data_IF_482007156279
#
_entry.id   IF_482007156279
#
_cell.length_a   1.000
_cell.length_b   1.000
_cell.length_c   1.000
_cell.angle_alpha   90.00
_cell.angle_beta   90.00
_cell.angle_gamma   90.00
#
_symmetry.space_group_name_H-M   'P 1'
#
loop_
_entity.id
_entity.type
_entity.pdbx_description
1 polymer ?
#
# COMPACT_ATOMS: atom_id res chain seq x y z
N UNK A 1 11.86 -13.62 14.25
CA UNK A 1 12.49 -11.99 14.12
C UNK A 1 10.78 -11.16 13.68
N UNK A 2 10.34 -10.79 14.82
CA UNK A 2 8.93 -10.41 14.93
C UNK A 2 8.99 -9.42 13.59
N UNK A 3 7.88 -9.23 12.87
CA UNK A 3 7.89 -8.29 11.60
C UNK A 3 6.65 -7.09 12.72
N UNK A 4 6.98 -6.67 13.90
CA UNK A 4 5.73 -6.19 14.09
C UNK A 4 4.65 -4.94 13.48
N UNK A 5 5.51 -4.70 12.25
CA UNK A 5 4.85 -3.30 10.98
C UNK A 5 5.40 -3.84 9.89
N UNK A 6 4.37 -4.06 8.68
CA UNK A 6 5.43 -4.25 7.43
C UNK A 6 4.19 -3.51 6.75
N UNK A 7 4.76 -2.45 5.96
CA UNK A 7 3.98 -1.98 4.69
C UNK A 7 4.64 -2.03 3.29
N UNK A 8 3.40 -1.90 2.35
CA UNK A 8 4.27 -1.70 1.21
C UNK A 8 3.50 -0.96 0.86
N UNK A 9 4.26 0.19 -0.38
CA UNK A 9 3.70 1.49 -0.94
C UNK A 9 3.81 1.03 -2.55
N UNK A 10 2.89 1.04 -3.42
CA UNK A 10 3.09 1.37 -4.64
C UNK A 10 2.94 2.70 -5.11
N UNK A 11 4.17 3.55 -6.27
CA UNK A 11 3.94 4.86 -6.32
C UNK A 11 2.75 4.99 -7.59
N UNK A 12 2.19 5.74 -7.39
CA UNK A 12 1.36 6.44 -8.30
C UNK A 12 2.09 7.36 -9.93
N UNK A 13 1.85 6.30 -11.12
CA UNK A 13 2.67 7.10 -12.11
C UNK A 13 2.79 8.86 -12.51
N UNK A 14 1.47 8.83 -12.04
CA UNK A 14 0.72 10.59 -11.95
C UNK A 14 0.38 11.14 -10.86
N UNK A 15 1.19 11.47 -9.78
CA UNK A 15 0.87 11.88 -8.12
C UNK A 15 -0.41 12.90 -8.09
N UNK A 16 -0.37 13.61 -9.19
CA UNK A 16 -1.16 14.47 -9.78
C UNK A 16 -2.76 14.40 -10.63
N UNK A 17 -2.52 13.62 -11.22
CA UNK A 17 -3.92 13.24 -11.71
C UNK A 17 -5.76 13.01 -11.22
N UNK A 18 -5.22 12.40 -9.66
CA UNK A 18 -6.57 12.64 -8.99
C UNK A 18 -6.24 13.25 -7.45
N UNK A 19 -7.05 14.36 -7.10
CA UNK A 19 -6.47 15.40 -5.87
C UNK A 19 -6.69 14.23 -4.59
N UNK A 20 -5.89 14.80 -4.28
CA UNK A 20 -6.46 13.63 -2.65
C UNK A 20 -7.56 13.46 -2.05
N UNK A 21 -8.94 14.77 -1.97
CA UNK A 21 -9.99 14.81 -1.69
C UNK A 21 -10.77 13.67 -2.25
N UNK A 22 -10.50 12.99 -3.60
CA UNK A 22 -11.26 12.56 -4.67
C UNK A 22 -11.50 11.19 -3.48
N UNK A 23 -10.68 10.40 -2.76
CA UNK A 23 -10.09 9.39 -2.47
C UNK A 23 -11.03 9.14 -1.39
N UNK A 24 -11.72 9.92 -0.78
CA UNK A 24 -12.20 10.03 0.45
C UNK A 24 -13.55 9.58 0.14
N UNK A 25 -14.39 9.54 -0.67
CA UNK A 25 -15.84 9.04 -1.77
C UNK A 25 -15.71 7.42 -1.83
N UNK A 26 -14.05 7.36 -2.85
CA UNK A 26 -13.92 6.29 -3.30
C UNK A 26 -13.82 4.99 -1.98
N UNK A 27 -13.12 5.38 -0.82
CA UNK A 27 -13.05 4.72 0.54
C UNK A 27 -14.15 4.74 1.05
N UNK A 28 -14.86 5.71 1.19
CA UNK A 28 -16.75 5.40 1.70
C UNK A 28 -17.29 4.03 0.86
N UNK A 29 -17.17 4.11 -0.13
CA UNK A 29 -17.84 3.30 -0.89
C UNK A 29 -16.77 1.60 -1.01
N UNK A 30 -16.11 1.67 -0.85
CA UNK A 30 -15.72 0.29 -0.59
C UNK A 30 -15.98 0.11 0.78
N UNK A 31 -15.84 1.08 2.09
CA UNK A 31 -16.54 0.44 3.29
C UNK A 31 -17.82 -0.09 2.92
N UNK A 32 -18.93 0.36 2.71
CA UNK A 32 -20.46 -0.19 2.42
C UNK A 32 -20.12 -1.47 1.45
N UNK A 33 -19.05 -1.92 0.52
CA UNK A 33 -18.86 -3.02 -0.22
C UNK A 33 -17.92 -3.94 0.63
N UNK A 34 -17.45 -2.98 1.51
CA UNK A 34 -15.91 -4.38 2.00
C UNK A 34 -15.39 -4.97 0.93
N UNK A 35 -15.25 -4.35 0.10
CA UNK A 35 -14.64 -4.63 -1.55
C UNK A 35 -13.13 -5.51 -1.36
N UNK A 36 -12.30 -5.23 -0.12
CA UNK A 36 -11.62 -5.88 0.27
C UNK A 36 -11.46 -7.00 1.04
N UNK A 37 -11.26 -8.70 0.20
CA UNK A 37 -11.08 -9.56 0.86
C UNK A 37 -10.02 -9.48 2.17
N UNK A 38 -10.73 -10.66 2.63
CA UNK A 38 -10.27 -10.66 4.67
C UNK A 38 -9.77 -9.28 5.25
N UNK A 39 -10.15 -8.20 5.17
CA UNK A 39 -10.22 -7.17 5.38
C UNK A 39 -12.03 -6.39 6.22
N UNK A 40 -11.34 -6.30 7.33
CA UNK A 40 -13.19 -5.34 7.67
C UNK A 40 -12.42 -3.91 7.38
N UNK A 41 -12.95 -3.21 6.66
CA UNK A 41 -13.11 -1.96 6.37
C UNK A 41 -14.00 -1.13 7.59
N UNK A 42 -12.84 -0.07 8.32
CA UNK A 42 -14.17 1.10 9.28
C UNK A 42 -14.08 1.55 8.91
N UNK A 43 -13.01 2.77 8.84
CA UNK A 43 -13.41 4.27 8.32
C UNK A 43 -12.04 5.17 7.79
N UNK A 44 -12.56 6.35 6.95
CA UNK A 44 -11.93 6.73 6.22
C UNK A 44 -12.05 8.42 7.22
N UNK A 45 -9.89 8.46 7.22
CA UNK A 45 -9.29 9.89 7.81
C UNK A 45 -8.69 10.87 7.02
N UNK A 46 -9.32 12.38 7.37
CA UNK A 46 -8.23 13.07 5.52
C UNK A 46 -7.18 13.95 6.89
N UNK A 47 -5.76 13.43 6.69
CA UNK A 47 -4.91 13.81 7.45
C UNK A 47 -4.15 14.67 6.28
N UNK A 48 -4.29 14.90 4.89
CA UNK A 48 -3.56 15.55 4.17
C UNK A 48 -3.39 17.10 4.17
N UNK A 49 -3.44 17.65 5.73
CA UNK A 49 -3.75 19.00 5.87
C UNK A 49 -2.22 18.68 6.60
N UNK A 50 -1.90 17.73 6.83
CA UNK A 50 -0.74 17.27 7.79
C UNK A 50 0.76 17.24 7.31
N UNK A 51 1.37 17.95 7.45
CA UNK A 51 3.08 17.61 7.07
C UNK A 51 3.62 16.48 7.03
N UNK A 52 3.76 15.78 6.25
CA UNK A 52 4.26 14.21 6.82
C UNK A 52 3.31 13.41 7.05
N UNK A 53 1.89 13.70 6.88
CA UNK A 53 1.26 13.08 7.74
C UNK A 53 0.43 12.06 6.60
N UNK A 54 -0.20 10.77 7.13
CA UNK A 54 -0.57 9.58 5.75
C UNK A 54 -1.46 9.66 4.74
N UNK A 55 -1.78 11.33 4.48
CA UNK A 55 -2.64 11.69 3.45
C UNK A 55 -4.31 11.18 3.60
N UNK A 56 -4.70 10.41 2.89
CA UNK A 56 -6.03 9.99 3.10
C UNK A 56 -5.78 8.97 4.13
N UNK A 57 -6.56 8.31 4.72
CA UNK A 57 -6.21 7.50 5.61
C UNK A 57 -7.70 6.57 5.80
N UNK A 58 -7.43 4.74 4.99
CA UNK A 58 -8.66 4.03 5.28
C UNK A 58 -8.42 2.70 6.20
N UNK A 59 -8.78 2.94 7.28
CA UNK A 59 -8.55 2.28 8.67
C UNK A 59 -9.66 0.76 8.49
N UNK A 60 -8.97 -0.01 8.16
CA UNK A 60 -9.25 -1.43 8.79
C UNK A 60 -8.70 -2.34 9.62
N UNK A 61 -9.43 -3.32 9.83
CA UNK A 61 -9.25 -4.40 11.31
C UNK A 61 -7.44 -4.87 11.17
N UNK A 62 -7.57 -5.43 9.99
CA UNK A 62 -6.38 -5.88 9.74
C UNK A 62 -5.20 -5.53 9.19
N UNK A 63 -5.48 -4.30 8.87
CA UNK A 63 -4.19 -3.41 8.45
C UNK A 63 -4.96 -1.95 7.41
N UNK A 64 -4.28 -0.74 7.32
CA UNK A 64 -4.52 0.35 6.84
C UNK A 64 -3.94 0.52 5.86
N UNK A 65 -4.75 1.12 4.74
CA UNK A 65 -4.73 1.52 3.54
C UNK A 65 -4.34 3.03 3.63
N UNK A 66 -3.58 3.42 2.68
CA UNK A 66 -3.51 5.06 2.87
C UNK A 66 -2.80 5.80 1.31
N UNK A 67 -3.40 6.75 1.26
CA UNK A 67 -2.66 7.98 -0.38
C UNK A 67 -1.66 8.42 0.45
N UNK A 68 -0.46 8.01 0.24
CA UNK A 68 0.81 8.46 1.61
C UNK A 68 1.40 9.76 0.30
N UNK A 69 1.76 10.89 0.77
CA UNK A 69 2.41 11.49 0.01
C UNK A 69 3.63 12.03 0.41
N UNK A 70 4.61 11.35 1.46
CA UNK A 70 5.55 10.85 2.12
C UNK A 70 6.86 10.64 1.14
N UNK A 71 7.98 11.32 1.18
CA UNK A 71 9.00 11.62 0.29
C UNK A 71 8.66 12.01 -0.94
N UNK A 72 7.57 12.87 -0.94
CA UNK A 72 7.79 13.60 -2.13
C UNK A 72 7.27 12.47 -3.81
N UNK A 73 6.38 11.27 -3.33
CA UNK A 73 6.36 10.34 -3.77
C UNK A 73 4.64 9.47 -3.24
N UNK A 74 4.13 10.38 -4.28
CA UNK A 74 2.68 9.65 -4.06
C UNK A 74 2.48 8.44 -4.38
N UNK A 75 1.71 7.18 -3.40
CA UNK A 75 1.37 6.09 -3.77
C UNK A 75 0.39 5.67 -2.92
N UNK A 76 -0.17 4.37 -2.88
CA UNK A 76 -1.22 4.15 -2.16
C UNK A 76 -0.29 2.83 -1.24
N UNK A 77 0.17 3.04 0.19
CA UNK A 77 0.34 2.89 0.86
C UNK A 77 -0.49 1.51 2.04
N UNK A 78 0.21 0.34 1.87
CA UNK A 78 -0.98 -0.78 2.80
C UNK A 78 -0.01 -1.36 4.03
N UNK A 79 -0.38 -0.58 5.30
CA UNK A 79 0.46 -1.50 6.36
C UNK A 79 -0.53 -1.93 7.04
N UNK A 80 -0.02 -3.53 6.98
CA UNK A 80 -0.27 -5.03 8.12
C UNK A 80 -0.39 -4.41 9.64
N UNK A 81 -1.52 -4.75 10.53
CA UNK A 81 -0.96 -4.48 11.71
C UNK A 81 -0.62 -5.50 12.17
N UNK A 82 -1.15 -7.03 11.96
CA UNK A 82 -0.95 -8.21 12.78
C UNK A 82 0.68 -8.92 11.98
N UNK A 83 1.18 -9.66 13.00
CA UNK A 83 1.95 -10.55 12.28
C UNK A 83 1.54 -11.98 11.84
N UNK A 84 2.24 -12.47 11.20
CA UNK A 84 1.36 -13.90 11.04
C UNK A 84 0.99 -14.10 9.26
N UNK A 85 1.27 -13.06 8.20
CA UNK A 85 0.83 -13.93 6.85
C UNK A 85 2.15 -13.30 6.50
N UNK A 86 2.46 -14.15 5.24
CA UNK A 86 3.46 -14.31 4.89
C UNK A 86 4.06 -12.92 3.74
N UNK A 87 4.66 -12.54 3.16
CA UNK A 87 4.89 -11.14 2.58
C UNK A 87 3.94 -10.95 1.01
N UNK A 88 3.68 -12.44 0.10
CA UNK A 88 2.96 -12.62 -0.69
C UNK A 88 1.96 -12.35 -0.35
N UNK A 89 1.43 -12.51 0.61
CA UNK A 89 0.14 -12.57 0.94
C UNK A 89 -0.41 -10.71 1.25
N UNK A 90 1.03 -10.07 1.72
CA UNK A 90 1.06 -8.75 1.64
C UNK A 90 0.94 -7.86 0.32
N UNK A 91 2.04 -8.13 -0.62
CA UNK A 91 1.45 -7.51 -1.79
C UNK A 91 0.39 -7.78 -2.36
N UNK A 92 -0.05 -9.02 -2.12
CA UNK A 92 -1.33 -9.59 -3.07
C UNK A 92 -2.20 -8.32 -2.54
N UNK A 93 -2.75 -8.50 -1.36
CA UNK A 93 -3.27 -7.31 -0.84
C UNK A 93 -3.47 -5.74 -1.40
N UNK A 94 -1.86 -5.75 -0.92
CA UNK A 94 -1.93 -4.47 -1.94
C UNK A 94 -1.49 -3.57 -3.28
N UNK A 95 -1.96 -4.96 -4.08
CA UNK A 95 -1.94 -5.09 -5.44
C UNK A 95 -3.35 -4.85 -6.17
N UNK A 96 -4.28 -5.74 -5.22
CA UNK A 96 -5.38 -5.91 -5.30
C UNK A 96 -6.44 -4.13 -5.08
N UNK A 97 -5.82 -3.56 -3.79
CA UNK A 97 -6.13 -2.68 -3.80
C UNK A 97 -5.61 -1.21 -4.68
N UNK A 98 -4.79 -1.43 -5.51
CA UNK A 98 -4.45 -0.58 -6.61
C UNK A 98 -5.08 -0.55 -7.66
N UNK A 99 -5.54 -2.04 -7.82
CA UNK A 99 -6.22 -2.78 -8.91
C UNK A 99 -8.10 -2.09 -8.70
N UNK A 100 -8.64 -2.38 -8.23
CA UNK A 100 -9.48 -1.64 -7.55
C UNK A 100 -9.91 0.19 -7.61
N UNK A 101 -8.50 0.72 -7.55
CA UNK A 101 -8.24 2.21 -7.45
C UNK A 101 -8.43 2.80 -9.00
N UNK A 102 -7.63 2.08 -9.89
CA UNK A 102 -7.59 1.86 -11.11
C UNK A 102 -8.92 1.71 -12.20
N UNK A 103 -9.58 0.84 -11.09
CA UNK A 103 -11.13 0.37 -11.69
C UNK A 103 -12.58 1.55 -11.31
N UNK A 104 -11.80 2.59 -10.24
CA UNK A 104 -13.16 3.37 -10.27
C UNK A 104 -13.61 4.05 -11.17
N UNK A 105 -15.03 4.79 -11.55
CA UNK A 105 -14.94 6.07 -12.30
C UNK A 105 -14.71 6.92 -11.87
N UNK A 106 -14.54 7.67 -11.03
CA UNK A 106 -13.78 8.68 -10.73
C UNK A 106 -12.25 8.72 -11.10
N UNK A 107 -11.88 7.83 -11.21
CA UNK A 107 -10.07 7.77 -11.14
C UNK A 107 -9.95 7.00 -12.67
N UNK A 108 -10.80 6.45 -13.63
CA UNK A 108 -10.87 5.76 -14.99
C UNK A 108 -10.19 6.73 -15.96
N UNK A 109 -8.83 6.13 -16.58
CA UNK A 109 -8.19 6.80 -17.37
C UNK A 109 -7.24 8.22 -16.94
N UNK A 110 -7.11 8.40 -15.27
CA UNK A 110 -6.29 9.13 -14.76
C UNK A 110 -5.31 8.62 -13.35
N UNK A 111 -5.84 7.09 -12.82
CA UNK A 111 -5.09 6.76 -12.22
C UNK A 111 -4.44 5.10 -12.90
N UNK A 112 -2.91 5.71 -12.57
CA UNK A 112 -1.52 4.35 -12.68
C UNK A 112 -1.12 4.14 -11.58
N UNK A 113 -1.01 2.81 -11.32
CA UNK A 113 0.39 2.53 -10.42
C UNK A 113 1.54 1.70 -11.53
N UNK A 114 2.61 1.98 -10.80
CA UNK A 114 3.98 1.23 -11.26
C UNK A 114 3.53 -0.22 -10.48
N UNK A 115 2.97 -1.15 -10.54
CA UNK A 115 3.00 -2.40 -10.10
C UNK A 115 4.16 -3.32 -10.25
N UNK A 116 5.08 -2.79 -11.05
CA UNK A 116 6.28 -3.21 -10.79
C UNK A 116 7.58 -2.59 -10.09
N UNK A 117 6.99 -1.38 -9.65
CA UNK A 117 8.34 -0.75 -8.52
C UNK A 117 7.19 -1.00 -7.18
N UNK A 118 8.12 -1.16 -6.12
CA UNK A 118 7.70 -0.74 -4.80
C UNK A 118 8.63 -0.79 -3.62
N UNK A 119 8.09 0.10 -3.13
CA UNK A 119 8.62 0.14 -1.58
C UNK A 119 8.57 -0.96 -0.21
N UNK A 120 8.84 -1.31 0.42
CA UNK A 120 8.51 -2.12 1.34
C UNK A 120 8.99 -1.15 2.57
N UNK A 121 8.36 -1.53 3.49
CA UNK A 121 8.33 0.00 4.63
C UNK A 121 8.42 -1.09 5.90
N UNK A 122 9.75 -1.16 6.65
CA UNK A 122 9.98 -2.23 7.75
C UNK A 122 9.54 -0.98 9.02
N UNK A 123 8.60 -0.69 9.86
CA UNK A 123 8.53 -0.14 10.87
C UNK A 123 9.37 -0.80 12.17
N UNK A 124 10.46 -0.81 12.24
CA UNK A 124 11.25 -1.00 13.75
C UNK A 124 11.08 -0.19 14.90
N UNK A 125 10.34 -0.44 15.93
CA UNK A 125 10.57 0.41 17.08
C UNK A 125 9.89 2.17 16.79
N UNK A 126 10.84 3.75 16.40
CA UNK A 126 10.49 4.06 16.29
C UNK A 126 10.86 5.07 14.62
N UNK A 127 11.59 3.83 14.18
CA UNK A 127 12.28 4.53 12.95
C UNK A 127 11.48 3.79 11.62
N UNK A 128 11.33 4.77 10.87
CA UNK A 128 10.87 4.39 9.31
C UNK A 128 12.24 3.75 8.43
N UNK A 129 12.02 2.66 7.71
CA UNK A 129 13.65 2.30 6.83
C UNK A 129 12.67 1.70 5.76
N UNK A 130 13.36 2.93 4.57
CA UNK A 130 12.81 2.47 3.47
C UNK A 130 13.49 1.41 2.57
N UNK A 131 13.16 0.50 1.79
CA UNK A 131 13.95 0.20 1.08
C UNK A 131 12.91 -0.06 -0.60
N UNK A 132 13.44 0.53 -1.59
CA UNK A 132 12.74 0.06 -3.04
C UNK A 132 13.36 -0.80 -3.72
N UNK A 133 12.63 -1.77 -3.66
CA UNK A 133 12.77 -2.65 -4.70
C UNK A 133 12.01 -2.91 -6.16
N UNK A 134 12.87 -3.24 -7.37
CA UNK A 134 12.33 -3.45 -9.11
C UNK A 134 11.95 -4.62 -9.11
N UNK A 135 11.36 -4.95 -9.36
CA UNK A 135 10.78 -6.24 -10.32
C UNK A 135 10.68 -6.17 -12.08
N UNK A 136 11.59 -6.73 -12.74
CA UNK A 136 12.07 -6.25 -14.15
C UNK A 136 10.76 -6.92 -14.46
N UNK A 137 10.55 -8.21 -14.12
CA UNK A 137 9.43 -9.63 -14.87
C UNK A 137 8.64 -10.43 -13.65
N UNK A 138 7.41 -9.18 -12.92
CA UNK A 138 6.78 -10.34 -12.35
C UNK A 138 5.79 -10.66 -13.05
N UNK A 139 5.92 -11.79 -13.26
CA UNK A 139 4.66 -12.70 -13.37
C UNK A 139 3.83 -13.59 -11.98
N UNK A 140 2.42 -12.74 -11.75
CA UNK A 140 1.63 -13.01 -11.14
C UNK A 140 1.44 -15.19 -10.39
N UNK A 141 1.39 -15.59 -11.79
CA UNK A 141 1.56 -17.54 -11.52
C UNK A 141 2.93 -18.09 -10.96
N UNK A 142 3.96 -17.32 -10.89
CA UNK A 142 5.41 -18.28 -10.26
C UNK A 142 5.70 -17.15 -9.53
N UNK A 143 4.75 -17.30 -7.81
CA UNK A 143 5.24 -17.31 -6.63
C UNK A 143 6.37 -18.43 -6.42
N UNK A 144 7.63 -18.34 -6.13
CA UNK A 144 8.25 -19.82 -5.35
C UNK A 144 8.17 -19.74 -4.13
N UNK A 145 7.56 -20.96 -3.52
CA UNK A 145 6.76 -21.93 -2.41
C UNK A 145 8.24 -21.22 -1.36
N UNK A 146 8.89 -21.12 -1.73
CA UNK A 146 9.94 -20.77 -0.60
C UNK A 146 10.05 -19.59 -0.49
N UNK A 147 10.31 -19.04 0.38
CA UNK A 147 10.31 -17.65 1.10
C UNK A 147 11.85 -17.22 1.38
N UNK A 148 13.33 -17.88 0.55
CA UNK A 148 14.49 -17.53 0.53
C UNK A 148 14.75 -15.90 0.43
N UNK A 149 13.85 -15.34 0.17
CA UNK A 149 14.14 -14.07 -0.54
C UNK A 149 14.64 -12.71 0.40
N UNK A 150 15.52 -13.15 1.74
CA UNK A 150 15.59 -11.78 2.99
C UNK A 150 16.84 -12.26 3.37
N UNK A 151 17.85 -12.63 2.76
CA UNK A 151 19.10 -12.00 3.49
C UNK A 151 19.19 -10.76 2.82
N UNK A 152 19.38 -9.58 3.65
CA UNK A 152 19.37 -8.52 3.28
C UNK A 152 20.98 -8.44 3.23
N UNK A 153 21.94 -7.53 2.72
CA UNK A 153 22.80 -7.71 2.42
C UNK A 153 23.91 -6.34 3.69
N UNK A 154 24.74 -7.38 4.33
CA UNK A 154 24.96 -6.81 5.45
C UNK A 154 26.21 -5.73 4.99
N UNK A 155 26.15 -4.15 4.95
CA UNK A 155 26.82 -3.42 4.76
C UNK A 155 27.81 -3.61 6.23
N UNK A 156 29.08 -3.97 6.04
CA UNK A 156 30.19 -3.40 6.95
C UNK A 156 30.80 -2.08 6.88
#
# INVERSE_FOLDING_TARGET
MDLHKFGIKFFMTDPHAVPAQDFIPIFQHWIQGQVIPDHLLVDVHNYSHMHNGPGILLVAHEGNFSIDMADGRTGLLYIRKYPGKDLASIVKTARHACSLLEKEPASVDALSFGLTKYTSLRMTGLSRQTTTTHFPNYNPSCLPHSAKFWEAPTFN
#
